data_IF_248756506329
#
_entry.id   IF_248756506329
#
_cell.length_a   1.000
_cell.length_b   1.000
_cell.length_c   1.000
_cell.angle_alpha   90.00
_cell.angle_beta   90.00
_cell.angle_gamma   90.00
#
_symmetry.space_group_name_H-M   'P 1'
#
loop_
_entity.id
_entity.type
_entity.pdbx_description
1 polymer ?
#
# COMPACT_ATOMS: atom_id res chain seq x y z
N UNK A 1 40.92 -47.33 7.90
CA UNK A 1 40.93 -46.27 7.41
C UNK A 1 40.18 -46.09 5.68
N UNK A 2 40.58 -46.63 5.10
CA UNK A 2 39.34 -46.65 3.74
C UNK A 2 38.21 -47.36 3.20
N UNK A 3 37.98 -48.28 4.06
CA UNK A 3 36.46 -48.64 4.32
C UNK A 3 35.69 -47.76 4.27
N UNK A 4 35.59 -46.64 5.23
CA UNK A 4 34.74 -46.07 6.02
C UNK A 4 35.20 -44.48 4.56
N UNK A 5 35.74 -44.27 4.24
CA UNK A 5 35.66 -43.06 3.03
C UNK A 5 34.32 -43.67 1.78
N UNK A 6 34.41 -45.31 1.73
CA UNK A 6 33.89 -45.76 0.52
C UNK A 6 32.27 -45.61 0.85
N UNK A 7 31.78 -45.77 2.41
CA UNK A 7 30.62 -45.98 3.03
C UNK A 7 30.15 -44.30 3.28
N UNK A 8 31.25 -43.70 3.57
CA UNK A 8 30.55 -42.06 3.41
C UNK A 8 30.60 -41.90 1.66
N UNK A 9 31.62 -42.12 0.71
CA UNK A 9 31.03 -41.95 -0.36
C UNK A 9 30.17 -42.33 -1.19
N UNK A 10 29.47 -43.57 -0.97
CA UNK A 10 28.15 -44.07 -1.54
C UNK A 10 26.82 -43.71 -0.91
N UNK A 11 26.94 -43.24 0.44
CA UNK A 11 25.91 -42.55 1.22
C UNK A 11 25.68 -41.19 1.06
N UNK A 12 26.85 -39.94 0.21
CA UNK A 12 26.70 -38.80 -0.35
C UNK A 12 26.06 -39.12 -2.00
N UNK A 13 26.72 -40.33 -2.46
CA UNK A 13 26.05 -40.85 -4.00
C UNK A 13 24.82 -40.87 -4.52
N UNK A 14 24.15 -41.42 -3.07
CA UNK A 14 22.70 -41.74 -2.55
C UNK A 14 21.95 -40.53 -2.35
N UNK A 15 22.40 -39.93 -1.28
CA UNK A 15 22.05 -38.54 -0.94
C UNK A 15 21.92 -37.59 -2.32
N UNK A 16 23.01 -37.75 -2.87
CA UNK A 16 22.81 -36.66 -3.78
C UNK A 16 21.96 -36.89 -5.23
N UNK A 17 22.25 -38.54 -5.81
CA UNK A 17 21.69 -38.96 -6.03
C UNK A 17 19.60 -38.82 -5.65
N UNK A 18 19.64 -39.24 -4.59
CA UNK A 18 18.34 -39.20 -3.76
C UNK A 18 17.74 -37.59 -4.04
N UNK A 19 18.68 -37.03 -3.68
CA UNK A 19 18.89 -35.20 -3.83
C UNK A 19 18.18 -34.92 -5.13
N UNK A 20 18.79 -35.23 -6.22
CA UNK A 20 18.40 -35.18 -7.80
C UNK A 20 17.16 -35.46 -8.11
N UNK A 21 16.69 -36.93 -8.24
CA UNK A 21 15.48 -37.08 -8.07
C UNK A 21 14.28 -36.40 -7.50
N UNK A 22 14.57 -36.46 -6.49
CA UNK A 22 13.56 -35.70 -5.41
C UNK A 22 13.58 -34.01 -5.95
N UNK A 23 14.48 -33.91 -6.62
CA UNK A 23 14.53 -32.07 -6.94
C UNK A 23 13.86 -32.20 -7.96
N UNK A 24 14.33 -32.99 -9.22
CA UNK A 24 13.88 -33.17 -10.67
C UNK A 24 11.92 -33.44 -10.14
N UNK A 25 11.70 -34.33 -9.16
CA UNK A 25 10.04 -35.07 -9.23
C UNK A 25 9.16 -33.81 -7.97
N UNK A 26 10.09 -33.20 -7.33
CA UNK A 26 9.75 -31.94 -6.55
C UNK A 26 9.30 -30.62 -7.58
N UNK A 27 10.12 -30.37 -8.13
CA UNK A 27 10.07 -29.09 -9.39
C UNK A 27 9.17 -29.72 -10.59
N UNK A 28 8.53 -30.53 -11.00
CA UNK A 28 7.20 -30.96 -11.65
C UNK A 28 6.27 -30.82 -10.76
N UNK A 29 6.33 -31.52 -9.49
CA UNK A 29 4.97 -31.79 -8.55
C UNK A 29 4.77 -30.07 -8.00
N UNK A 30 5.79 -29.42 -7.46
CA UNK A 30 5.34 -27.80 -7.08
C UNK A 30 4.44 -26.80 -7.79
N UNK A 31 5.81 -27.44 -9.84
CA UNK A 31 4.72 -26.52 -10.79
C UNK A 31 3.59 -27.09 -11.12
N UNK A 32 3.27 -27.86 -10.79
CA UNK A 32 1.60 -28.29 -11.11
C UNK A 32 1.14 -27.98 -10.18
N UNK A 33 1.07 -27.58 -8.86
CA UNK A 33 0.78 -27.33 -7.70
C UNK A 33 0.44 -26.04 -7.88
N UNK A 34 1.45 -25.06 -7.94
CA UNK A 34 1.39 -23.53 -7.61
C UNK A 34 0.64 -23.23 -9.29
N UNK A 35 0.20 -23.77 -10.57
CA UNK A 35 -0.33 -23.68 -11.74
C UNK A 35 -1.63 -23.98 -11.38
N UNK A 36 -1.99 -24.80 -10.62
CA UNK A 36 -3.55 -25.30 -9.94
C UNK A 36 -3.83 -23.90 -8.75
N UNK A 37 -2.84 -24.01 -7.97
CA UNK A 37 -3.14 -22.44 -7.26
C UNK A 37 -3.72 -21.06 -7.53
N UNK A 38 -2.69 -20.64 -8.79
CA UNK A 38 -2.70 -19.30 -9.07
C UNK A 38 -3.37 -18.95 -10.16
N UNK A 39 -3.98 -20.00 -11.00
CA UNK A 39 -5.27 -19.55 -11.75
C UNK A 39 -4.75 -19.75 -13.16
N UNK A 40 -6.02 -19.89 -14.17
CA UNK A 40 -5.59 -19.20 -15.19
C UNK A 40 -4.94 -17.79 -15.91
N UNK A 41 -3.68 -17.69 -16.22
CA UNK A 41 -2.97 -16.49 -16.80
C UNK A 41 -1.91 -16.00 -16.23
N UNK A 42 -1.66 -17.01 -14.81
CA UNK A 42 0.00 -17.38 -14.65
C UNK A 42 0.95 -18.11 -15.15
N UNK A 43 2.15 -17.29 -15.33
CA UNK A 43 2.92 -18.30 -15.96
C UNK A 43 4.40 -18.18 -15.05
N UNK A 44 4.83 -19.44 -14.92
CA UNK A 44 6.42 -19.56 -14.61
C UNK A 44 7.18 -20.36 -15.56
N UNK A 45 8.59 -19.31 -15.89
CA UNK A 45 9.85 -19.78 -16.82
C UNK A 45 10.63 -20.85 -16.30
N UNK A 46 10.96 -20.88 -14.83
CA UNK A 46 11.44 -22.21 -14.12
C UNK A 46 11.56 -21.88 -13.03
N UNK A 47 11.25 -23.29 -12.38
CA UNK A 47 11.81 -23.51 -10.56
C UNK A 47 12.84 -24.43 -10.68
N UNK A 48 13.80 -23.87 -9.43
CA UNK A 48 14.86 -24.69 -9.12
C UNK A 48 15.11 -24.44 -7.79
N UNK A 49 15.53 -25.98 -7.11
CA UNK A 49 15.56 -26.33 -5.86
C UNK A 49 17.08 -26.31 -5.83
N UNK A 50 17.72 -25.45 -4.90
CA UNK A 50 18.78 -25.25 -4.61
C UNK A 50 18.96 -25.93 -3.33
N UNK A 51 20.24 -26.11 -2.85
CA UNK A 51 20.44 -26.85 -1.31
C UNK A 51 20.42 -25.82 -0.24
N UNK A 52 20.05 -24.42 -0.33
CA UNK A 52 19.55 -23.64 0.99
C UNK A 52 18.01 -23.11 0.56
N UNK A 53 17.68 -23.20 -0.44
CA UNK A 53 16.38 -22.36 -1.14
C UNK A 53 15.60 -23.10 -1.82
N UNK A 54 14.73 -22.51 -2.59
CA UNK A 54 13.43 -23.00 -3.81
C UNK A 54 13.95 -21.46 -4.75
N UNK A 55 14.22 -21.22 -5.70
CA UNK A 55 14.32 -20.34 -6.84
C UNK A 55 13.67 -20.42 -7.96
N UNK A 56 12.03 -19.57 -7.99
CA UNK A 56 11.44 -19.54 -8.83
C UNK A 56 11.90 -18.38 -9.79
N UNK A 57 11.39 -18.22 -10.80
CA UNK A 57 12.34 -17.21 -11.85
C UNK A 57 11.00 -16.99 -12.96
N UNK A 58 10.97 -15.87 -13.37
CA UNK A 58 10.08 -15.23 -14.33
C UNK A 58 9.17 -15.50 -14.00
N UNK A 59 7.90 -15.52 -12.78
CA UNK A 59 6.74 -15.47 -12.68
C UNK A 59 6.12 -13.92 -13.50
N UNK A 60 5.29 -14.42 -14.20
CA UNK A 60 4.13 -13.44 -14.48
C UNK A 60 2.48 -13.42 -14.67
N UNK A 61 1.65 -12.48 -14.29
CA UNK A 61 0.47 -12.31 -14.92
C UNK A 61 0.05 -11.90 -15.66
N UNK A 62 -0.52 -12.25 -16.86
CA UNK A 62 -1.40 -11.96 -17.42
C UNK A 62 -2.69 -11.91 -18.12
N UNK A 63 -3.54 -10.92 -17.74
CA UNK A 63 -5.33 -11.16 -17.67
C UNK A 63 -5.67 -12.02 -19.30
N UNK A 64 -5.85 -12.90 -19.45
CA UNK A 64 -6.33 -13.78 -20.39
C UNK A 64 -7.13 -12.79 -21.85
N UNK A 65 -7.80 -12.12 -20.59
CA UNK A 65 -9.21 -11.32 -21.52
C UNK A 65 -8.64 -9.98 -22.31
N UNK A 66 -7.39 -9.34 -21.55
CA UNK A 66 -7.09 -7.79 -22.12
C UNK A 66 -5.77 -8.24 -22.54
N UNK A 67 -5.37 -9.16 -22.03
CA UNK A 67 -3.61 -8.91 -22.46
C UNK A 67 -2.98 -8.20 -21.43
N UNK A 68 -3.65 -7.21 -20.58
CA UNK A 68 -2.66 -6.74 -19.48
C UNK A 68 -1.85 -7.34 -18.57
N UNK A 69 -0.67 -7.11 -18.76
CA UNK A 69 0.13 -7.54 -17.76
C UNK A 69 0.34 -6.73 -16.16
N UNK A 70 -0.33 -7.41 -15.20
CA UNK A 70 -0.15 -7.17 -13.68
C UNK A 70 0.17 -7.41 -13.01
N UNK A 71 1.37 -8.45 -12.98
CA UNK A 71 2.36 -8.89 -12.14
C UNK A 71 3.27 -9.23 -12.97
N UNK A 72 4.67 -9.25 -12.90
CA UNK A 72 6.25 -9.61 -13.40
C UNK A 72 6.98 -9.29 -12.27
N UNK A 73 7.95 -10.95 -11.62
CA UNK A 73 8.40 -10.89 -10.86
C UNK A 73 9.59 -11.79 -11.81
N UNK A 74 10.95 -11.21 -11.66
CA UNK A 74 12.58 -11.70 -11.90
C UNK A 74 13.01 -13.15 -11.76
N UNK A 75 13.20 -12.48 -10.17
CA UNK A 75 13.64 -14.19 -9.52
C UNK A 75 12.63 -13.98 -7.90
N UNK A 76 11.93 -14.96 -7.34
CA UNK A 76 11.80 -15.23 -6.03
C UNK A 76 12.54 -16.40 -5.32
N UNK A 77 12.84 -16.17 -4.43
CA UNK A 77 13.89 -17.25 -3.11
C UNK A 77 12.83 -17.15 -2.19
N UNK A 78 12.72 -18.76 -1.93
CA UNK A 78 11.98 -19.24 -0.36
C UNK A 78 13.11 -19.86 0.09
N UNK A 79 13.68 -19.56 1.27
CA UNK A 79 14.38 -20.28 2.26
C UNK A 79 13.41 -21.01 3.51
N UNK A 80 13.41 -22.38 2.98
CA UNK A 80 12.59 -22.97 4.13
C UNK A 80 13.52 -23.13 5.35
N UNK A 81 12.96 -23.16 6.74
CA UNK A 81 13.67 -24.11 8.06
C UNK A 81 13.63 -25.54 7.89
N UNK A 82 14.93 -26.01 7.00
CA UNK A 82 14.88 -27.30 7.11
C UNK A 82 14.76 -28.41 8.64
N UNK A 83 15.31 -27.33 9.54
CA UNK A 83 15.07 -28.16 10.75
C UNK A 83 13.61 -27.95 11.34
N UNK A 84 12.81 -27.40 11.15
CA UNK A 84 11.19 -27.31 11.68
C UNK A 84 10.54 -28.02 10.98
N UNK A 85 10.55 -28.77 10.09
CA UNK A 85 10.07 -30.18 9.17
C UNK A 85 10.57 -31.45 9.72
N UNK A 86 11.74 -31.53 10.91
CA UNK A 86 11.62 -32.28 11.98
C UNK A 86 10.34 -32.02 13.32
N UNK A 87 10.13 -30.97 13.21
CA UNK A 87 9.18 -30.98 14.74
C UNK A 87 7.62 -30.74 14.00
N UNK A 88 7.61 -31.26 12.84
CA UNK A 88 6.00 -31.26 11.94
C UNK A 88 5.55 -30.03 11.87
N UNK A 89 6.63 -28.24 11.72
CA UNK A 89 6.25 -26.93 11.69
C UNK A 89 6.46 -26.70 10.03
N UNK A 90 5.67 -26.04 9.70
CA UNK A 90 6.37 -25.54 8.57
C UNK A 90 6.69 -23.99 8.50
N UNK A 91 8.02 -23.50 8.20
CA UNK A 91 8.78 -22.40 8.76
C UNK A 91 9.12 -22.08 7.52
N UNK A 92 9.44 -20.71 6.94
CA UNK A 92 10.06 -20.01 6.21
C UNK A 92 11.04 -18.88 6.82
N UNK A 93 12.28 -19.21 6.54
CA UNK A 93 13.24 -17.78 7.26
C UNK A 93 12.88 -16.77 6.50
N UNK A 94 12.98 -17.27 5.76
CA UNK A 94 13.17 -16.38 4.57
C UNK A 94 12.58 -15.96 3.39
N UNK A 95 11.55 -14.91 2.71
CA UNK A 95 10.84 -14.83 1.24
C UNK A 95 11.35 -13.84 0.45
N UNK A 96 12.42 -13.73 -0.07
CA UNK A 96 12.72 -13.00 -0.94
C UNK A 96 12.03 -12.36 -2.71
N UNK A 97 11.83 -11.48 -2.97
CA UNK A 97 10.99 -11.11 -4.15
C UNK A 97 11.87 -10.40 -4.90
N UNK A 98 12.54 -10.82 -5.88
CA UNK A 98 13.71 -9.63 -6.42
C UNK A 98 13.11 -8.73 -7.69
N UNK A 99 13.03 -7.86 -7.89
CA UNK A 99 12.75 -6.69 -9.11
C UNK A 99 10.82 -6.91 -9.26
N UNK A 100 9.99 -7.29 -8.48
CA UNK A 100 8.70 -7.60 -8.89
C UNK A 100 8.42 -6.02 -9.15
N UNK A 101 7.63 -6.40 -10.74
CA UNK A 101 6.81 -5.21 -11.25
C UNK A 101 5.13 -5.35 -11.07
N UNK A 102 4.68 -4.69 -10.31
CA UNK A 102 3.16 -4.60 -9.86
C UNK A 102 2.03 -3.34 -10.72
N UNK A 103 1.34 -3.61 -11.67
CA UNK A 103 0.43 -2.78 -12.04
C UNK A 103 -0.92 -3.12 -11.53
N UNK A 104 -1.79 -2.38 -11.74
CA UNK A 104 -3.25 -2.13 -10.90
C UNK A 104 -3.60 -0.31 -11.06
N UNK A 105 -5.10 -0.90 -11.64
CA UNK A 105 -5.96 0.49 -11.31
C UNK A 105 -7.13 0.43 -10.76
N UNK A 106 -7.78 1.71 -10.74
CA UNK A 106 -9.11 1.71 -10.36
C UNK A 106 -10.12 2.77 -11.07
N UNK A 107 -10.96 1.79 -11.60
CA UNK A 107 -12.11 2.32 -12.73
C UNK A 107 -12.87 3.57 -12.01
N UNK A 108 -13.86 3.79 -13.03
CA UNK A 108 -14.64 5.25 -12.37
C UNK A 108 -15.41 5.07 -11.27
N UNK A 109 -15.89 3.95 -11.31
CA UNK A 109 -16.59 3.04 -10.69
C UNK A 109 -16.19 2.74 -9.40
N UNK A 110 -14.37 3.00 -8.98
CA UNK A 110 -14.22 2.82 -8.07
C UNK A 110 -13.59 1.22 -7.63
N UNK A 111 -13.73 0.41 -8.33
CA UNK A 111 -13.53 -1.09 -8.15
C UNK A 111 -12.14 -1.20 -8.59
N UNK A 112 -10.91 -1.91 -7.82
CA UNK A 112 -9.71 -2.37 -7.69
C UNK A 112 -9.51 -3.37 -8.82
N UNK A 113 -8.83 -3.21 -10.00
CA UNK A 113 -8.23 -4.34 -10.87
C UNK A 113 -7.03 -4.57 -10.67
N UNK A 114 -7.03 -5.59 -10.48
CA UNK A 114 -4.77 -6.12 -10.46
C UNK A 114 -4.69 -7.32 -9.96
N UNK A 115 -3.74 -7.88 -10.20
CA UNK A 115 -3.25 -9.58 -9.82
C UNK A 115 -4.08 -10.39 -9.18
N UNK A 116 -5.42 -10.11 -8.27
CA UNK A 116 -6.42 -10.43 -7.41
C UNK A 116 -7.39 -10.86 -8.45
N UNK A 117 -7.72 -10.42 -9.33
CA UNK A 117 -9.15 -10.45 -9.66
C UNK A 117 -9.58 -11.63 -10.46
N UNK A 118 -8.63 -12.32 -10.90
CA UNK A 118 -8.87 -13.55 -11.92
C UNK A 118 -9.12 -15.02 -11.06
N UNK A 119 -9.74 -14.82 -9.95
CA UNK A 119 -10.37 -15.44 -9.11
C UNK A 119 -12.01 -15.59 -9.78
N UNK A 120 -12.45 -15.76 -10.91
CA UNK A 120 -13.67 -15.87 -11.30
C UNK A 120 -15.33 -16.38 -10.34
N UNK A 121 -15.58 -15.08 -9.57
CA UNK A 121 -17.60 -15.52 -9.26
C UNK A 121 -17.90 -15.67 -10.76
N UNK A 122 -18.10 -17.25 -10.98
CA UNK A 122 -19.33 -18.15 -11.57
C UNK A 122 -20.15 -17.90 -10.57
N UNK A 123 -21.66 -17.04 -10.85
CA UNK A 123 -22.83 -17.74 -10.68
C UNK A 123 -22.98 -18.44 -11.15
N UNK A 124 -23.78 -19.50 -10.76
CA UNK A 124 -24.88 -20.15 -11.69
C UNK A 124 -25.32 -20.49 -10.92
N UNK A 125 -26.81 -20.10 -10.89
CA UNK A 125 -28.24 -20.74 -9.71
C UNK A 125 -28.19 -22.57 -10.69
N UNK A 126 -28.62 -23.12 -9.93
CA UNK A 126 -28.95 -24.40 -10.30
C UNK A 126 -29.04 -25.59 -9.36
N UNK A 127 -29.74 -25.82 -8.69
CA UNK A 127 -30.21 -26.65 -7.79
C UNK A 127 -29.83 -28.20 -8.39
N UNK A 128 -29.52 -28.97 -7.97
CA UNK A 128 -29.51 -30.32 -7.79
C UNK A 128 -29.10 -31.21 -7.33
N UNK A 129 -28.83 -31.65 -5.82
CA UNK A 129 -28.41 -32.74 -4.50
C UNK A 129 -27.74 -33.35 -5.21
N UNK A 130 -26.80 -34.01 -3.94
CA UNK A 130 -26.21 -35.15 -4.05
C UNK A 130 -24.65 -35.15 -3.38
N UNK A 131 -24.56 -35.36 -1.90
CA UNK A 131 -23.26 -35.84 -1.13
C UNK A 131 -22.11 -35.84 -1.81
N UNK A 132 -21.20 -34.75 -1.93
CA UNK A 132 -20.17 -35.82 -0.88
C UNK A 132 -19.14 -34.64 -0.34
N UNK A 133 -19.28 -34.55 0.48
CA UNK A 133 -18.17 -33.71 2.24
C UNK A 133 -16.98 -34.04 1.79
N UNK A 134 -16.29 -33.83 0.61
CA UNK A 134 -15.04 -33.40 0.53
C UNK A 134 -14.40 -32.85 2.30
N UNK A 135 -13.72 -33.30 2.75
CA UNK A 135 -12.86 -33.27 3.92
C UNK A 135 -11.98 -31.61 3.57
N UNK A 136 -12.01 -30.72 3.69
CA UNK A 136 -11.15 -29.76 3.42
C UNK A 136 -9.74 -30.16 4.65
N UNK A 137 -8.81 -30.51 4.12
CA UNK A 137 -7.71 -30.94 4.53
C UNK A 137 -7.52 -30.04 5.91
N UNK A 138 -7.33 -30.10 6.55
CA UNK A 138 -7.01 -28.50 7.95
C UNK A 138 -5.53 -28.55 7.21
N UNK A 139 -5.73 -26.81 6.55
CA UNK A 139 -4.64 -25.89 6.18
C UNK A 139 -3.48 -26.27 7.44
N UNK A 140 -2.17 -27.43 6.84
CA UNK A 140 -0.83 -26.97 7.18
C UNK A 140 -0.39 -25.51 7.95
N UNK A 141 -0.63 -25.50 9.02
CA UNK A 141 -0.15 -23.95 9.34
C UNK A 141 1.43 -23.49 8.87
N UNK A 142 1.79 -22.45 8.27
CA UNK A 142 3.03 -21.86 8.01
C UNK A 142 3.88 -20.82 8.68
N UNK A 143 4.37 -20.44 9.05
CA UNK A 143 4.97 -19.30 9.77
C UNK A 143 6.17 -18.64 8.35
N UNK A 144 6.04 -17.75 8.45
CA UNK A 144 6.95 -16.89 7.49
C UNK A 144 7.88 -15.24 8.44
N UNK A 145 8.68 -15.83 8.70
CA UNK A 145 9.59 -15.19 10.05
C UNK A 145 9.59 -13.76 9.10
N UNK A 146 10.07 -13.71 7.61
CA UNK A 146 10.52 -12.53 7.35
C UNK A 146 10.46 -12.52 5.51
N UNK A 147 9.40 -11.54 5.04
CA UNK A 147 9.15 -11.66 3.53
C UNK A 147 10.10 -10.34 3.09
N UNK A 148 10.87 -10.02 2.01
CA UNK A 148 11.38 -9.13 1.49
C UNK A 148 10.97 -9.06 0.35
N UNK A 149 10.68 -7.58 -0.38
CA UNK A 149 10.53 -6.92 -1.85
C UNK A 149 12.02 -6.06 -1.58
N UNK A 150 13.03 -6.43 -2.52
CA UNK A 150 13.71 -5.88 -3.55
C UNK A 150 13.70 -5.16 -4.51
N UNK A 151 14.07 -3.60 -4.79
CA UNK A 151 13.69 -3.09 -6.55
C UNK A 151 12.88 -3.41 -6.98
N UNK A 152 11.57 -3.03 -6.18
CA UNK A 152 10.49 -3.47 -7.26
C UNK A 152 9.84 -2.04 -7.65
N UNK A 153 8.97 -2.28 -8.61
CA UNK A 153 8.08 -1.27 -9.42
C UNK A 153 6.71 -1.47 -8.75
N UNK A 154 5.92 -0.12 -8.57
CA UNK A 154 4.36 0.08 -8.42
C UNK A 154 3.80 1.00 -9.53
N UNK A 155 2.86 0.66 -10.21
CA UNK A 155 2.21 1.38 -11.38
C UNK A 155 0.99 1.24 -10.90
N UNK A 156 0.21 2.43 -10.49
CA UNK A 156 -1.05 2.56 -10.15
C UNK A 156 -1.77 3.61 -10.78
N UNK A 157 -3.41 3.56 -11.33
CA UNK A 157 -3.71 4.17 -12.30
C UNK A 157 -5.17 4.16 -11.99
N UNK A 158 -5.72 5.59 -11.18
CA UNK A 158 -6.95 5.79 -10.38
C UNK A 158 -7.87 6.87 -11.19
N UNK A 159 -8.48 6.16 -12.08
CA UNK A 159 -9.54 6.61 -13.31
C UNK A 159 -10.74 7.59 -12.49
N UNK A 160 -10.90 7.32 -10.85
CA UNK A 160 -11.97 7.76 -9.94
C UNK A 160 -10.98 9.02 -9.02
N UNK A 161 -10.50 9.38 -8.93
CA UNK A 161 -9.35 10.30 -8.67
C UNK A 161 -10.16 11.82 -9.12
N UNK A 162 -10.04 12.14 -10.37
CA UNK A 162 -10.89 13.31 -10.83
C UNK A 162 -11.19 12.94 -12.58
N UNK A 163 -11.00 14.61 -13.25
CA UNK A 163 -11.01 14.05 -14.75
C UNK A 163 -10.03 14.00 -15.39
N UNK A 164 -9.17 13.99 -14.61
CA UNK A 164 -8.17 12.84 -15.75
C UNK A 164 -7.72 11.93 -14.78
N UNK A 165 -6.89 10.66 -15.05
CA UNK A 165 -6.42 9.70 -14.10
C UNK A 165 -5.70 10.06 -13.27
N UNK A 166 -5.47 9.69 -12.49
CA UNK A 166 -4.31 9.61 -11.37
C UNK A 166 -3.35 8.85 -11.79
N UNK A 167 -2.18 9.28 -11.49
CA UNK A 167 -0.82 8.33 -12.41
C UNK A 167 0.01 8.10 -10.85
N UNK A 168 0.33 7.44 -10.04
CA UNK A 168 1.45 6.84 -8.78
C UNK A 168 1.96 5.83 -9.78
N UNK A 169 3.53 6.16 -9.56
CA UNK A 169 4.75 5.43 -10.15
C UNK A 169 5.44 5.45 -9.11
N UNK A 170 5.92 4.44 -8.54
CA UNK A 170 7.20 4.01 -7.46
C UNK A 170 7.74 2.98 -8.02
N UNK A 171 9.32 3.68 -7.65
CA UNK A 171 10.32 2.88 -8.16
C UNK A 171 11.14 2.29 -6.95
N UNK A 172 12.08 1.76 -7.23
CA UNK A 172 13.00 0.95 -6.01
C UNK A 172 12.14 0.86 -4.67
N UNK A 173 11.03 -0.17 -5.10
CA UNK A 173 10.64 -0.27 -4.01
C UNK A 173 11.45 -1.46 -2.75
N UNK A 174 11.76 -1.20 -1.68
CA UNK A 174 12.08 -1.86 -0.92
C UNK A 174 10.95 -2.28 0.05
N UNK A 175 10.33 -3.75 0.43
CA UNK A 175 9.72 -4.14 1.55
C UNK A 175 10.10 -4.88 2.21
N UNK A 176 10.11 -4.66 3.73
CA UNK A 176 10.20 -5.82 4.61
C UNK A 176 8.76 -5.78 5.53
N UNK A 177 8.91 -7.52 5.55
CA UNK A 177 7.41 -7.82 6.66
C UNK A 177 8.10 -8.76 7.19
N UNK A 178 7.66 -8.97 8.53
CA UNK A 178 8.02 -9.78 9.20
C UNK A 178 6.96 -10.41 10.66
N UNK A 179 7.02 -11.58 10.66
CA UNK A 179 6.03 -12.54 11.44
C UNK A 179 4.76 -12.42 10.78
N UNK A 180 4.81 -13.56 9.86
CA UNK A 180 3.32 -13.11 8.91
C UNK A 180 3.25 -14.83 9.00
N UNK A 181 1.78 -15.29 9.46
CA UNK A 181 1.31 -16.90 9.72
C UNK A 181 0.28 -16.90 8.55
N UNK A 182 0.26 -18.25 8.46
CA UNK A 182 -0.83 -18.59 7.48
C UNK A 182 -1.87 -19.45 8.12
N UNK A 183 -2.49 -20.32 7.82
CA UNK A 183 -3.86 -18.97 7.85
C UNK A 183 -3.67 -18.24 8.68
N UNK A 184 -4.26 -16.54 8.21
CA UNK A 184 -3.72 -15.56 8.60
C UNK A 184 -4.12 -15.39 10.25
N UNK A 185 -3.51 -15.09 11.15
CA UNK A 185 -4.40 -15.30 12.92
C UNK A 185 -3.95 -13.67 12.94
N UNK A 186 -4.78 -13.59 14.30
CA UNK A 186 -4.53 -11.44 14.66
C UNK A 186 -3.03 -11.83 15.32
N UNK A 187 -2.43 -10.93 14.85
CA UNK A 187 -0.80 -10.72 15.48
C UNK A 187 -0.11 -9.75 14.64
N UNK A 188 0.99 -9.05 15.64
CA UNK A 188 1.39 -7.59 14.72
C UNK A 188 2.35 -8.54 13.89
N UNK A 189 2.48 -8.26 12.49
CA UNK A 189 3.54 -8.33 11.63
C UNK A 189 4.31 -6.98 11.60
N UNK A 190 5.73 -6.93 11.58
CA UNK A 190 6.26 -5.38 11.55
C UNK A 190 6.48 -5.06 9.58
N UNK A 191 6.53 -4.01 10.04
CA UNK A 191 6.60 -3.32 8.10
C UNK A 191 7.44 -2.39 8.12
N UNK A 192 7.86 -2.40 7.26
CA UNK A 192 9.03 -1.46 6.65
C UNK A 192 9.02 -1.19 5.38
N UNK A 193 8.53 0.13 4.56
CA UNK A 193 8.33 0.08 3.15
C UNK A 193 9.15 1.25 3.14
N UNK A 194 10.04 1.42 1.99
CA UNK A 194 10.86 2.39 0.92
C UNK A 194 10.35 2.55 -0.36
N UNK A 195 10.49 3.48 -0.72
CA UNK A 195 10.01 3.62 -3.09
C UNK A 195 10.33 5.18 -3.23
N UNK A 196 11.14 5.21 -4.34
CA UNK A 196 11.02 6.58 -5.09
C UNK A 196 9.57 6.81 -5.72
N UNK A 197 8.93 7.98 -5.39
CA UNK A 197 7.94 8.71 -6.17
C UNK A 197 8.66 9.58 -7.60
N UNK A 198 7.97 8.91 -9.14
CA UNK A 198 8.15 9.63 -9.84
C UNK A 198 7.30 11.02 -10.14
N UNK A 199 7.83 11.73 -10.20
CA UNK A 199 7.55 13.06 -10.48
C UNK A 199 7.60 13.72 -11.89
N UNK A 200 6.95 15.00 -12.06
CA UNK A 200 7.59 15.56 -13.74
C UNK A 200 9.23 16.46 -13.64
N UNK A 201 9.60 16.78 -12.85
CA UNK A 201 11.04 17.26 -12.35
C UNK A 201 11.76 16.60 -11.54
N UNK A 202 11.81 16.15 -10.45
CA UNK A 202 12.23 15.42 -9.63
C UNK A 202 11.56 13.81 -9.11
N UNK A 203 11.93 12.93 -8.73
CA UNK A 203 11.47 12.07 -7.72
C UNK A 203 12.05 12.24 -6.53
N UNK A 204 10.56 11.23 -5.61
CA UNK A 204 10.36 12.12 -4.31
C UNK A 204 10.31 10.89 -3.56
N UNK A 205 11.15 10.88 -2.56
CA UNK A 205 10.84 9.54 -1.54
C UNK A 205 9.47 9.85 -0.64
N UNK A 206 9.39 8.09 -0.49
CA UNK A 206 8.02 7.73 0.70
C UNK A 206 8.68 6.19 1.60
N UNK A 207 8.71 6.51 2.83
CA UNK A 207 9.32 5.60 3.71
C UNK A 207 8.13 5.77 5.23
N UNK A 208 7.56 4.04 5.12
CA UNK A 208 6.37 4.18 5.74
C UNK A 208 7.45 3.11 6.79
N UNK A 209 7.16 2.80 8.19
CA UNK A 209 7.76 2.31 8.87
C UNK A 209 6.77 1.45 10.76
N UNK A 210 6.32 0.56 10.91
CA UNK A 210 5.68 0.32 12.20
C UNK A 210 5.28 -1.18 12.09
N UNK A 211 3.83 -1.55 12.76
CA UNK A 211 2.92 -2.78 12.62
C UNK A 211 2.20 -2.63 11.80
N UNK A 212 1.53 -4.03 11.62
CA UNK A 212 0.25 -4.33 10.46
C UNK A 212 -0.24 -5.46 11.46
N UNK A 213 -1.64 -5.65 11.39
CA UNK A 213 -2.45 -7.37 11.60
C UNK A 213 -2.97 -7.16 10.56
N UNK A 214 -2.28 -8.47 9.78
CA UNK A 214 -2.46 -8.77 8.38
C UNK A 214 -3.73 -9.62 8.53
N UNK A 215 -4.83 -9.92 9.39
CA UNK A 215 -5.88 -10.75 9.54
C UNK A 215 -7.10 -9.53 9.92
N UNK A 216 -7.29 -8.15 10.93
CA UNK A 216 -7.61 -7.57 10.93
C UNK A 216 -8.01 -6.08 10.80
N UNK A 217 -6.48 -6.22 10.06
CA UNK A 217 -6.12 -4.63 9.27
C UNK A 217 -5.67 -3.69 10.06
N UNK A 218 -5.94 -4.26 11.24
CA UNK A 218 -5.45 -2.71 12.17
C UNK A 218 -3.49 -2.56 12.19
N UNK A 219 -3.77 -1.35 12.27
CA UNK A 219 -2.25 -1.16 12.04
C UNK A 219 -1.91 0.46 12.66
N UNK A 220 -0.37 0.65 12.91
CA UNK A 220 0.04 1.83 13.41
C UNK A 220 1.44 1.89 13.36
N UNK A 221 1.42 2.88 11.87
CA UNK A 221 2.37 3.64 11.51
C UNK A 221 3.21 5.00 10.97
N UNK A 222 4.37 5.26 10.84
CA UNK A 222 4.68 5.95 10.40
C UNK A 222 5.04 6.51 9.14
N UNK A 223 4.38 7.58 8.47
CA UNK A 223 4.62 8.21 6.88
C UNK A 223 5.58 8.78 6.58
N UNK A 224 6.52 9.17 6.28
CA UNK A 224 7.56 10.06 5.56
C UNK A 224 7.11 10.13 4.12
N UNK A 225 6.78 11.62 3.68
CA UNK A 225 7.30 12.04 2.12
C UNK A 225 7.79 12.79 2.08
N UNK A 226 9.16 12.88 0.96
CA UNK A 226 10.38 13.78 0.65
C UNK A 226 9.89 14.47 0.21
N UNK A 227 9.80 15.91 -0.96
CA UNK A 227 10.40 16.50 -1.98
C UNK A 227 9.40 15.57 -3.03
N UNK A 228 8.45 14.87 -2.63
CA UNK A 228 7.72 14.77 -3.71
C UNK A 228 6.69 15.86 -4.82
N UNK A 229 6.58 15.56 -6.23
CA UNK A 229 6.04 16.73 -6.66
C UNK A 229 4.41 16.69 -6.64
N UNK A 230 4.91 17.52 -6.47
CA UNK A 230 3.07 18.55 -5.96
C UNK A 230 1.82 17.91 -7.16
N UNK A 231 2.07 18.12 -8.33
CA UNK A 231 1.67 18.00 -9.40
C UNK A 231 0.82 16.30 -9.28
N UNK A 232 1.85 15.72 -9.31
CA UNK A 232 1.82 13.47 -9.43
C UNK A 232 0.16 13.75 -8.28
N UNK A 233 -0.34 15.02 -7.53
CA UNK A 233 -1.45 14.40 -6.71
C UNK A 233 -2.62 15.71 -7.64
N UNK A 234 -2.50 16.23 -8.49
CA UNK A 234 -3.01 16.99 -9.48
C UNK A 234 -4.52 16.60 -9.39
N UNK A 235 -4.58 15.24 -10.03
CA UNK A 235 -6.65 14.68 -10.07
C UNK A 235 -6.95 14.71 -8.48
N UNK A 236 -6.23 14.39 -7.59
CA UNK A 236 -6.97 14.34 -6.37
C UNK A 236 -7.21 15.76 -5.58
N UNK A 237 -7.13 16.87 -5.86
CA UNK A 237 -6.92 17.86 -5.55
C UNK A 237 -7.59 19.24 -6.41
N UNK A 238 -7.76 18.82 -7.88
CA UNK A 238 -8.72 19.68 -8.42
C UNK A 238 -9.89 20.21 -7.85
N UNK A 239 -10.51 19.37 -7.78
CA UNK A 239 -11.82 19.73 -7.32
C UNK A 239 -12.00 20.72 -6.31
N UNK A 240 -11.08 21.45 -5.55
CA UNK A 240 -11.01 22.25 -4.50
C UNK A 240 -9.66 23.42 -4.84
N UNK A 241 -9.19 23.22 -6.16
CA UNK A 241 -8.29 23.79 -6.20
C UNK A 241 -8.21 24.21 -7.51
N UNK A 242 -8.67 25.43 -8.03
CA UNK A 242 -8.73 25.73 -9.72
C UNK A 242 -7.65 26.82 -10.05
N UNK A 243 -6.95 27.12 -9.33
CA UNK A 243 -5.45 27.94 -9.96
C UNK A 243 -4.67 26.61 -10.32
N UNK A 244 -3.85 27.24 -10.94
CA UNK A 244 -2.94 26.27 -11.78
C UNK A 244 -1.39 26.27 -10.86
N UNK A 245 -1.65 25.30 -10.82
CA UNK A 245 -0.44 25.41 -9.56
C UNK A 245 1.11 24.77 -10.76
N UNK A 246 1.89 25.62 -11.01
CA UNK A 246 2.98 25.37 -12.14
C UNK A 246 3.96 24.52 -11.67
N UNK A 247 4.82 24.76 -10.37
CA UNK A 247 5.51 23.85 -9.49
C UNK A 247 5.24 23.57 -7.99
N UNK A 248 5.83 23.16 -7.35
CA UNK A 248 5.90 22.90 -5.75
C UNK A 248 6.45 21.29 -5.63
N UNK A 249 6.66 20.86 -4.16
CA UNK A 249 6.98 19.49 -3.72
C UNK A 249 6.12 19.73 -2.23
N UNK A 250 6.41 18.56 -1.88
CA UNK A 250 5.32 17.87 -0.84
C UNK A 250 6.21 16.95 0.18
N UNK A 251 6.23 17.68 1.12
CA UNK A 251 7.06 16.74 2.13
C UNK A 251 5.97 16.50 3.73
N UNK A 252 5.72 15.66 3.78
CA UNK A 252 4.55 15.05 4.83
C UNK A 252 5.22 14.21 5.59
N UNK A 253 4.71 14.12 7.25
CA UNK A 253 5.27 13.31 8.23
C UNK A 253 3.48 13.22 8.84
N UNK A 254 3.14 11.79 8.95
CA UNK A 254 2.15 11.40 9.77
C UNK A 254 2.29 10.08 10.48
N UNK A 255 1.46 10.14 11.60
CA UNK A 255 1.15 8.80 12.45
C UNK A 255 -0.07 8.39 12.26
N UNK A 256 -0.08 7.44 11.44
CA UNK A 256 -1.32 6.63 10.86
C UNK A 256 -1.64 5.24 12.16
N UNK A 257 -2.41 5.43 12.93
CA UNK A 257 -3.57 4.19 13.69
C UNK A 257 -4.73 4.30 13.00
N UNK A 258 -4.69 2.84 12.60
CA UNK A 258 -6.56 2.26 12.26
C UNK A 258 -6.39 1.16 13.20
N UNK A 259 -7.40 1.39 14.01
CA UNK A 259 -8.16 0.21 14.99
C UNK A 259 -9.66 0.27 14.82
N UNK A 260 -10.09 -1.35 14.43
CA UNK A 260 -11.25 -1.52 14.21
C UNK A 260 -11.79 -0.91 13.35
N UNK A 261 -11.09 -0.47 11.97
CA UNK A 261 -11.88 0.37 11.15
C UNK A 261 -11.98 1.91 11.81
N UNK A 262 -11.41 2.20 12.79
CA UNK A 262 -11.12 4.08 12.83
C UNK A 262 -10.08 4.35 12.55
N UNK A 263 -10.02 5.42 12.39
CA UNK A 263 -8.52 5.77 11.59
C UNK A 263 -8.19 6.74 12.54
N UNK A 264 -7.21 7.26 12.88
CA UNK A 264 -6.86 8.51 13.65
C UNK A 264 -5.31 8.81 13.63
N UNK A 265 -5.42 9.85 12.67
CA UNK A 265 -4.26 10.41 11.66
C UNK A 265 -3.56 11.57 12.16
N UNK A 266 -2.94 11.93 13.23
CA UNK A 266 -2.25 13.36 12.74
C UNK A 266 -1.25 13.27 12.06
N UNK A 267 -0.70 14.78 11.55
CA UNK A 267 0.17 14.62 10.80
C UNK A 267 0.66 16.18 10.32
N UNK A 268 2.03 16.14 10.10
CA UNK A 268 2.22 17.65 8.95
C UNK A 268 2.62 17.40 7.90
N UNK A 269 2.26 18.59 6.77
CA UNK A 269 2.21 18.58 5.46
C UNK A 269 3.04 19.77 5.34
N UNK A 270 4.52 20.21 4.84
CA UNK A 270 4.82 21.12 3.78
C UNK A 270 4.27 21.29 2.73
N UNK A 271 4.39 22.15 2.08
CA UNK A 271 3.92 22.65 0.76
C UNK A 271 5.38 23.44 0.45
N UNK A 272 6.50 23.25 -0.41
CA UNK A 272 7.66 24.32 -0.88
C UNK A 272 7.51 24.78 -2.03
N UNK A 273 8.88 25.49 -2.18
CA UNK A 273 8.63 25.88 -3.74
C UNK A 273 7.17 26.46 -4.57
N UNK A 274 6.29 26.44 -4.22
CA UNK A 274 5.34 26.62 -4.31
C UNK A 274 5.60 27.50 -5.52
N UNK A 275 4.99 27.39 -6.81
CA UNK A 275 4.18 28.33 -8.00
C UNK A 275 3.55 28.20 -8.69
N UNK A 276 2.63 29.26 -8.28
CA UNK A 276 1.03 29.21 -8.51
C UNK A 276 0.67 30.26 -9.88
N UNK A 277 -0.32 30.38 -10.52
CA UNK A 277 -0.48 31.47 -11.48
C UNK A 277 -1.51 32.38 -10.05
N UNK A 278 -1.98 33.83 -10.69
CA UNK A 278 -2.78 34.49 -9.39
C UNK A 278 -4.42 34.51 -9.80
N UNK A 279 -4.62 33.39 -10.96
CA UNK A 279 -5.60 33.41 -11.08
C UNK A 279 -6.53 31.89 -10.81
N UNK A 280 -7.82 31.82 -9.63
CA UNK A 280 -8.52 31.32 -9.20
C UNK A 280 -8.19 30.84 -7.82
N UNK A 281 -8.81 29.35 -7.35
CA UNK A 281 -8.42 29.52 -5.86
C UNK A 281 -7.50 28.07 -5.39
N UNK A 282 -7.22 28.63 -4.34
CA UNK A 282 -6.63 27.47 -3.63
C UNK A 282 -7.57 26.76 -1.92
N UNK A 283 -8.04 26.01 -2.07
CA UNK A 283 -8.65 25.38 -0.67
C UNK A 283 -9.81 26.30 -0.77
N UNK A 284 -10.62 27.09 -1.95
CA UNK A 284 -11.42 28.48 -1.31
C UNK A 284 -10.74 29.98 -1.02
N UNK A 285 -9.46 29.57 -0.60
CA UNK A 285 -8.31 30.94 -1.01
C UNK A 285 -8.18 31.74 -2.05
N UNK A 286 -8.32 32.60 -2.62
CA UNK A 286 -7.88 33.57 -3.64
C UNK A 286 -6.57 33.43 -3.80
N UNK A 287 -5.74 32.96 -4.81
CA UNK A 287 -4.47 32.14 -5.28
C UNK A 287 -3.61 33.06 -4.88
N UNK A 288 -3.70 34.97 -5.34
CA UNK A 288 -3.36 35.68 -5.29
C UNK A 288 -3.09 36.23 -3.61
N UNK A 289 -3.67 35.87 -2.80
CA UNK A 289 -3.97 36.57 -1.50
C UNK A 289 -3.05 35.45 -0.63
N UNK A 290 -2.92 33.81 -0.98
CA UNK A 290 -1.76 33.22 -0.80
C UNK A 290 -0.61 33.39 -1.17
N UNK A 291 -0.35 33.45 -2.81
CA UNK A 291 0.95 34.19 -3.05
C UNK A 291 1.67 35.19 -1.93
N UNK A 292 0.63 36.10 -1.81
CA UNK A 292 1.09 37.49 -1.13
C UNK A 292 1.69 37.30 0.22
N UNK A 293 0.60 36.36 0.89
CA UNK A 293 1.55 35.41 2.38
C UNK A 293 2.69 34.52 2.29
N UNK A 294 3.06 34.00 1.17
CA UNK A 294 3.80 32.64 0.63
C UNK A 294 4.85 33.81 0.80
N UNK A 295 5.27 34.96 0.44
CA UNK A 295 6.16 35.33 -0.01
C UNK A 295 6.88 35.78 0.94
N UNK A 296 6.03 36.35 2.22
CA UNK A 296 6.84 36.64 3.81
C UNK A 296 7.50 35.20 4.31
N UNK A 297 7.14 34.34 3.85
CA UNK A 297 7.69 32.88 4.60
C UNK A 297 8.58 32.04 3.62
N UNK A 298 8.84 32.90 2.71
CA UNK A 298 10.05 32.03 1.68
C UNK A 298 9.34 31.19 0.87
N UNK A 299 7.99 31.37 0.42
CA UNK A 299 7.78 30.27 -0.42
C UNK A 299 7.39 28.87 0.48
N UNK A 300 6.72 28.57 1.45
CA UNK A 300 6.83 27.64 1.66
C UNK A 300 5.33 27.90 3.00
N UNK A 301 4.55 26.80 3.00
CA UNK A 301 3.51 26.41 4.03
C UNK A 301 3.72 25.52 4.52
N UNK A 302 3.98 25.46 5.94
CA UNK A 302 3.37 24.30 6.98
C UNK A 302 1.99 23.96 7.50
N UNK A 303 1.45 22.64 6.83
CA UNK A 303 -0.19 22.74 7.72
C UNK A 303 -0.22 21.51 8.47
N UNK A 304 -0.52 22.08 9.82
CA UNK A 304 -0.96 20.76 10.68
C UNK A 304 -2.19 20.21 10.30
N UNK A 305 -2.46 19.20 10.20
CA UNK A 305 -3.83 18.14 9.64
C UNK A 305 -4.20 16.96 10.63
N UNK A 306 -5.25 17.02 11.24
CA UNK A 306 -5.47 15.44 11.92
C UNK A 306 -6.85 15.26 10.89
N UNK A 307 -6.53 13.75 10.78
CA UNK A 307 -7.64 13.52 10.29
C UNK A 307 -8.53 11.82 11.20
N UNK A 308 -9.79 12.16 11.38
CA UNK A 308 -10.31 11.17 12.55
C UNK A 308 -11.79 10.33 11.77
N UNK A 309 -11.93 9.17 11.79
CA UNK A 309 -13.42 8.51 11.31
C UNK A 309 -13.45 7.39 11.53
N UNK A 310 -14.60 6.84 11.00
CA UNK A 310 -14.89 5.62 11.07
C UNK A 310 -14.52 5.23 9.43
N UNK A 311 -13.77 4.41 8.84
CA UNK A 311 -13.49 3.83 7.12
C UNK A 311 -15.18 2.86 7.41
N UNK A 312 -15.42 2.25 7.92
CA UNK A 312 -16.75 1.34 7.83
C UNK A 312 -18.31 2.16 7.50
N UNK A 313 -17.78 3.48 8.01
CA UNK A 313 -18.78 4.57 8.19
C UNK A 313 -19.06 4.87 6.60
N UNK A 314 -20.18 4.85 5.77
CA UNK A 314 -20.64 5.27 4.27
C UNK A 314 -20.59 6.69 3.69
N UNK A 315 -20.74 7.31 4.80
CA UNK A 315 -20.88 9.30 4.96
C UNK A 315 -19.48 9.24 5.44
N UNK A 316 -18.37 8.71 5.61
CA UNK A 316 -17.22 9.02 6.11
C UNK A 316 -16.42 9.07 4.85
N UNK A 317 -16.23 10.18 4.25
CA UNK A 317 -15.50 9.89 3.34
C UNK A 317 -13.73 10.81 3.53
N UNK A 318 -12.80 9.68 3.31
CA UNK A 318 -11.17 10.04 3.68
C UNK A 318 -10.71 10.83 3.23
N UNK A 319 -10.72 11.06 2.06
CA UNK A 319 -10.03 12.05 1.27
C UNK A 319 -10.83 13.29 1.22
N UNK A 320 -12.23 13.53 1.47
CA UNK A 320 -12.67 15.12 1.40
C UNK A 320 -12.45 15.30 2.80
N UNK A 321 -12.62 14.29 3.52
CA UNK A 321 -11.99 14.79 5.42
C UNK A 321 -10.93 15.50 5.28
N UNK A 322 -9.72 14.87 4.23
CA UNK A 322 -8.37 14.98 4.73
C UNK A 322 -8.37 15.93 3.92
N UNK A 323 -8.97 16.60 2.41
CA UNK A 323 -8.92 17.93 1.92
C UNK A 323 -9.35 18.95 2.44
N UNK A 324 -10.15 18.93 3.04
CA UNK A 324 -11.14 19.71 3.94
C UNK A 324 -9.94 20.27 5.13
N UNK A 325 -9.58 19.45 6.22
CA UNK A 325 -8.42 19.19 7.17
C UNK A 325 -7.08 20.07 6.52
N UNK A 326 -6.73 19.63 5.28
CA UNK A 326 -5.74 20.60 4.99
C UNK A 326 -6.18 21.98 4.85
N UNK A 327 -6.92 22.05 3.68
CA UNK A 327 -7.92 23.50 3.57
C UNK A 327 -7.90 24.28 5.12
N UNK A 328 -8.35 24.15 5.81
CA UNK A 328 -8.59 24.78 7.29
C UNK A 328 -6.77 25.24 8.16
N UNK A 329 -6.01 24.02 7.54
CA UNK A 329 -4.88 24.00 8.19
C UNK A 329 -3.92 25.61 7.62
N UNK A 330 -4.39 25.28 6.08
CA UNK A 330 -3.78 26.30 5.02
C UNK A 330 -3.93 27.56 5.64
N UNK A 331 -5.07 27.72 5.57
CA UNK A 331 -5.63 29.23 6.26
C UNK A 331 -5.48 29.66 7.55
N UNK A 332 -5.35 28.61 8.74
CA UNK A 332 -4.66 29.00 9.61
C UNK A 332 -3.01 28.96 9.34
N UNK A 333 -2.33 28.48 9.04
CA UNK A 333 -1.04 28.48 8.49
C UNK A 333 -0.39 30.31 7.78
N UNK A 334 -1.84 30.81 7.03
CA UNK A 334 -1.31 32.35 6.67
C UNK A 334 -2.44 33.00 7.01
N UNK A 335 -2.55 32.91 8.60
CA UNK A 335 -3.20 33.49 9.11
C UNK A 335 -4.65 34.46 8.63
N UNK A 336 -5.59 33.34 8.01
CA UNK A 336 -7.01 34.04 7.62
C UNK A 336 -7.91 33.48 8.27
N UNK A 337 -9.43 34.17 8.80
CA UNK A 337 -9.95 33.89 9.62
C UNK A 337 -10.53 32.87 9.19
N UNK A 338 -10.68 31.61 9.86
CA UNK A 338 -11.27 30.13 9.59
C UNK A 338 -12.87 30.26 9.33
N UNK A 339 -13.78 31.16 10.02
CA UNK A 339 -14.80 31.19 9.42
C UNK A 339 -15.48 31.91 8.11
N UNK A 340 -13.98 32.78 7.64
CA UNK A 340 -14.46 32.92 5.96
C UNK A 340 -14.20 31.77 5.20
N UNK A 341 -13.43 30.84 5.54
CA UNK A 341 -13.20 29.28 4.73
C UNK A 341 -14.67 28.43 5.00
N UNK A 342 -14.67 28.67 6.29
CA UNK A 342 -15.99 27.63 6.54
C UNK A 342 -17.34 28.05 5.65
N UNK A 343 -17.38 29.62 5.39
CA UNK A 343 -18.77 30.16 5.02
C UNK A 343 -18.12 29.33 3.37
N UNK A 344 -17.20 29.57 2.68
CA UNK A 344 -17.28 29.27 1.47
C UNK A 344 -17.42 27.87 1.36
N UNK A 345 -16.90 26.58 2.08
CA UNK A 345 -17.15 25.41 1.88
C UNK A 345 -18.40 25.39 2.47
N UNK A 346 -19.30 26.05 2.89
CA UNK A 346 -20.96 25.97 3.09
C UNK A 346 -21.36 25.96 2.11
N UNK A 347 -20.96 27.31 1.97
CA UNK A 347 -21.64 27.42 0.73
C UNK A 347 -22.03 26.60 -0.83
N UNK A 348 -21.03 26.04 -0.65
CA UNK A 348 -20.25 25.54 -1.60
C UNK A 348 -20.55 23.85 -1.90
N UNK A 349 -20.95 23.51 -0.60
CA UNK A 349 -21.36 21.97 -0.43
C UNK A 349 -22.99 22.13 -0.32
N UNK A 350 -24.05 21.57 -1.15
CA UNK A 350 -24.76 21.38 -0.57
C UNK A 350 -25.21 20.25 0.85
N UNK A 351 -26.03 20.28 1.33
CA UNK A 351 -26.46 19.26 2.67
C UNK A 351 -25.40 18.46 3.70
N UNK A 352 -25.23 19.17 4.88
CA UNK A 352 -23.87 18.35 5.42
C UNK A 352 -23.51 18.87 6.65
N UNK A 353 -24.72 19.59 7.54
CA UNK A 353 -24.18 20.65 8.47
C UNK A 353 -23.99 20.24 9.46
N UNK A 354 -23.88 18.63 10.25
CA UNK A 354 -24.21 18.10 11.51
C UNK A 354 -23.72 17.87 12.17
N UNK A 355 -22.04 16.72 11.05
CA UNK A 355 -21.30 16.50 11.45
C UNK A 355 -20.10 16.96 11.75
N UNK A 356 -20.14 18.14 11.11
CA UNK A 356 -18.64 19.50 11.03
C UNK A 356 -19.08 20.03 12.26
N UNK A 357 -20.08 20.71 12.43
CA UNK A 357 -20.62 21.51 13.43
C UNK A 357 -19.93 20.63 14.77
N UNK A 358 -20.07 19.35 15.08
CA UNK A 358 -19.03 19.05 16.10
C UNK A 358 -17.59 19.18 16.38
N UNK A 359 -17.26 18.92 14.65
CA UNK A 359 -15.50 18.98 14.36
C UNK A 359 -15.11 20.48 15.01
N UNK A 360 -15.74 21.16 14.65
CA UNK A 360 -15.56 22.78 14.77
C UNK A 360 -15.51 23.29 16.43
N UNK A 361 -16.65 22.39 17.19
CA UNK A 361 -16.73 23.00 18.53
C UNK A 361 -15.63 22.05 19.22
N UNK A 362 -14.84 20.89 18.25
CA UNK A 362 -14.27 20.56 19.39
C UNK A 362 -12.97 21.15 19.23
N UNK A 363 -12.63 22.22 18.13
CA UNK A 363 -11.54 22.80 18.08
C UNK A 363 -11.36 23.63 18.86
N UNK A 364 -12.62 24.68 19.39
CA UNK A 364 -12.29 25.63 19.61
C UNK A 364 -12.00 25.32 21.32
N UNK A 365 -13.11 24.25 21.94
CA UNK A 365 -13.16 23.83 22.99
C UNK A 365 -11.28 23.52 23.35
N UNK A 366 -10.80 22.60 22.28
CA UNK A 366 -9.04 22.67 22.46
C UNK A 366 -8.59 24.15 22.87
N UNK A 367 -8.82 25.06 22.19
CA UNK A 367 -8.56 26.52 22.19
C UNK A 367 -8.84 26.57 23.52
N UNK A 368 -9.78 26.97 23.96
CA UNK A 368 -10.07 27.32 25.22
C UNK A 368 -9.46 26.94 26.63
N UNK A 369 -9.46 25.73 26.23
CA UNK A 369 -8.41 24.85 27.30
C UNK A 369 -7.20 25.02 27.49
N UNK A 370 -6.63 25.58 26.17
CA UNK A 370 -4.90 26.07 25.96
C UNK A 370 -4.92 27.75 26.45
N UNK A 371 -5.93 28.88 26.28
CA UNK A 371 -6.35 30.13 27.02
C UNK A 371 -6.33 29.63 28.25
N UNK A 372 -7.13 28.50 29.05
CA UNK A 372 -6.70 28.66 30.42
C UNK A 372 -6.09 28.42 31.40
N UNK A 373 -4.70 27.64 30.62
CA UNK A 373 -3.45 27.23 31.03
C UNK A 373 -2.39 28.12 30.82
N UNK A 374 -2.67 29.08 30.61
CA UNK A 374 -1.71 30.61 30.27
C UNK A 374 -2.28 31.42 31.67
#
# INVERSE_FOLDING_TARGET
>A
MKKWLIIAGVVLLVFAGGYLVLSFYAVKFIQAQVQKAVGPGFTIAQIKVKATHLSINGIRFEDPRTRQNFLQIEEMRIYPDLFSFLQKRLQIREWIILKPSFFFYRTREGVFIGPWVSIKKEEKSGEVSGREEKKKGEAIPIKIDRLRIEKGSIDFDDMKAGETPGQIRLRDVWLKIENIDYPLVSSQSSIELKGRMKGKTKEGEIVTKGWIDLKTLDMETSLKIREVDLKVFEPYYRKRVSADIESGHLNVDAHIAIKKSVIDTPGKLEAADLRVKEEGTIFYIPAKTLLSRLKDKGNRVEIQFHVRGNLDDPRFKLQETFLMRIGIGLAEAIGLPIKTVGESLFEGSGKGSEGLAEGLRSIEELRKKKEKKR
#
